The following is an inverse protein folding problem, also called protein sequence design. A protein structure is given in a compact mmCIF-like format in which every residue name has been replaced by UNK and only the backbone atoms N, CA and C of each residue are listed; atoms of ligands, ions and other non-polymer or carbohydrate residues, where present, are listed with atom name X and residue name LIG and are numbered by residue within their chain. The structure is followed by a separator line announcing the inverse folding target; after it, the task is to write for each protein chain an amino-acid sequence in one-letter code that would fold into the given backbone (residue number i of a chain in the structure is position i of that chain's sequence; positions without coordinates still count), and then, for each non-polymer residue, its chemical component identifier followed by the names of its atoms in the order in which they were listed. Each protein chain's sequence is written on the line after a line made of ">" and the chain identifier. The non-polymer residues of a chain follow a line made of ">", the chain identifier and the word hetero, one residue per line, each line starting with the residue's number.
data_IF_786022979402
#
_entry.id   IF_786022979402
#
_cell.length_a   1.000
_cell.length_b   1.000
_cell.length_c   1.000
_cell.angle_alpha   90.00
_cell.angle_beta   90.00
_cell.angle_gamma   90.00
#
_symmetry.space_group_name_H-M   'P 1'
#
loop_
_entity.id
_entity.type
_entity.pdbx_description
1 polymer ?
#
# COMPACT_ATOMS: atom_id res chain seq x y z
N UNK A 1 -1.45 -17.35 -29.10
CA UNK A 1 -1.04 -18.62 -29.39
C UNK A 1 -1.65 -19.91 -29.52
N UNK A 2 -2.14 -20.43 -28.76
CA UNK A 2 -2.78 -21.98 -28.69
C UNK A 2 -3.78 -21.86 -29.69
N UNK A 3 -5.25 -20.44 -29.87
CA UNK A 3 -5.77 -20.91 -30.57
C UNK A 3 -5.31 -20.73 -32.01
N UNK A 4 -4.36 -20.31 -32.30
CA UNK A 4 -3.45 -20.53 -33.97
C UNK A 4 -3.02 -22.02 -34.01
N UNK A 5 -2.82 -22.78 -32.98
CA UNK A 5 -1.95 -24.13 -33.03
C UNK A 5 -3.59 -25.08 -33.38
N UNK A 6 -4.58 -24.56 -33.22
CA UNK A 6 -6.21 -25.70 -32.90
C UNK A 6 -6.46 -25.11 -34.38
N UNK A 7 -6.39 -23.92 -34.62
CA UNK A 7 -7.12 -23.32 -36.26
C UNK A 7 -6.15 -23.95 -37.24
N UNK A 8 -4.75 -24.32 -37.44
CA UNK A 8 -4.42 -24.55 -38.05
C UNK A 8 -4.41 -25.68 -38.90
N UNK A 9 -4.86 -26.53 -38.23
CA UNK A 9 -4.78 -28.00 -39.08
C UNK A 9 -3.46 -28.87 -38.57
N UNK A 10 -3.58 -29.94 -38.61
CA UNK A 10 -2.25 -30.83 -38.00
C UNK A 10 -1.41 -31.02 -39.41
N UNK A 11 -1.70 -30.83 -40.30
CA UNK A 11 -1.53 -31.21 -41.63
C UNK A 11 0.26 -30.77 -42.08
N UNK A 12 0.89 -29.60 -41.00
CA UNK A 12 2.61 -29.34 -40.94
C UNK A 12 3.06 -29.49 -39.57
N UNK A 13 3.85 -30.80 -39.59
CA UNK A 13 4.42 -30.50 -37.57
C UNK A 13 5.31 -29.26 -37.90
N UNK A 14 6.00 -29.04 -38.52
CA UNK A 14 7.07 -28.16 -38.91
C UNK A 14 6.34 -26.86 -38.29
N UNK A 15 5.66 -26.20 -38.68
CA UNK A 15 4.25 -24.98 -38.35
C UNK A 15 4.14 -25.10 -36.94
N UNK A 16 3.57 -26.48 -36.87
CA UNK A 16 3.22 -26.85 -34.83
C UNK A 16 4.47 -26.93 -33.81
N UNK A 17 5.05 -26.62 -34.29
CA UNK A 17 6.47 -26.49 -33.37
C UNK A 17 6.90 -24.85 -33.32
N UNK A 18 6.75 -24.43 -34.13
CA UNK A 18 7.35 -22.68 -34.59
C UNK A 18 6.15 -22.48 -33.63
N UNK A 19 4.62 -22.57 -33.64
CA UNK A 19 4.05 -21.40 -32.69
C UNK A 19 3.99 -21.89 -31.41
N UNK A 20 3.85 -23.18 -31.31
CA UNK A 20 4.06 -23.57 -29.66
C UNK A 20 5.52 -22.93 -28.99
N UNK A 21 6.08 -22.53 -29.48
CA UNK A 21 7.67 -22.44 -29.15
C UNK A 21 7.19 -20.60 -28.59
N UNK A 22 7.12 -20.36 -29.83
CA UNK A 22 6.35 -18.78 -29.67
C UNK A 22 5.72 -18.25 -28.28
N UNK A 23 4.61 -19.57 -28.41
CA UNK A 23 3.38 -18.94 -27.24
C UNK A 23 4.28 -19.24 -25.78
N UNK A 24 5.03 -20.33 -25.82
CA UNK A 24 6.15 -20.62 -24.16
C UNK A 24 7.02 -19.55 -24.14
N UNK A 25 7.69 -18.68 -25.17
CA UNK A 25 9.01 -17.76 -25.19
C UNK A 25 7.52 -16.75 -24.78
N UNK A 26 6.37 -16.11 -25.21
CA UNK A 26 5.57 -15.13 -24.94
C UNK A 26 5.21 -15.16 -23.65
N UNK A 27 5.13 -16.77 -23.30
CA UNK A 27 4.63 -16.56 -21.36
C UNK A 27 5.77 -16.43 -20.86
N UNK A 28 7.02 -17.12 -20.87
CA UNK A 28 8.19 -16.56 -20.43
C UNK A 28 8.38 -15.09 -19.96
N UNK A 29 8.01 -14.66 -20.80
CA UNK A 29 8.21 -13.09 -20.98
C UNK A 29 7.45 -12.37 -19.82
N UNK A 30 6.24 -12.87 -20.03
CA UNK A 30 5.03 -11.96 -19.30
C UNK A 30 5.40 -12.13 -18.02
N UNK A 31 5.98 -13.62 -17.71
CA UNK A 31 5.77 -14.33 -15.80
C UNK A 31 7.16 -13.14 -15.60
N UNK A 32 8.38 -13.24 -16.50
CA UNK A 32 9.62 -12.94 -16.30
C UNK A 32 9.42 -11.21 -15.87
N UNK A 33 8.69 -10.50 -16.94
CA UNK A 33 8.17 -8.66 -16.83
C UNK A 33 7.66 -8.77 -15.49
N UNK A 34 6.35 -9.60 -15.23
CA UNK A 34 5.71 -9.21 -13.99
C UNK A 34 6.59 -9.46 -12.89
N UNK A 35 7.05 -10.45 -12.69
CA UNK A 35 8.14 -10.84 -11.27
C UNK A 35 9.03 -9.96 -11.13
N UNK A 36 10.13 -9.35 -12.20
CA UNK A 36 10.87 -8.46 -12.00
C UNK A 36 10.73 -6.78 -11.97
N UNK A 37 9.67 -6.81 -12.68
CA UNK A 37 10.00 -5.29 -12.94
C UNK A 37 8.33 -4.53 -12.42
N UNK A 38 7.62 -4.91 -12.71
CA UNK A 38 6.00 -4.60 -12.17
C UNK A 38 5.63 -4.86 -11.18
N UNK A 39 6.06 -6.20 -10.28
CA UNK A 39 6.03 -5.94 -8.79
C UNK A 39 6.36 -5.09 -7.64
N UNK A 40 7.93 -4.69 -8.24
CA UNK A 40 9.13 -3.69 -7.54
C UNK A 40 8.35 -2.33 -7.65
N UNK A 41 7.68 -1.88 -8.76
CA UNK A 41 7.13 -0.51 -9.48
C UNK A 41 6.07 -0.45 -8.60
N UNK A 42 5.21 -1.21 -8.32
CA UNK A 42 4.22 -1.10 -7.38
C UNK A 42 3.92 -1.36 -6.30
N UNK A 43 4.98 -1.88 -5.36
CA UNK A 43 5.76 -1.55 -4.20
C UNK A 43 6.23 -0.14 -4.03
N UNK A 44 7.16 0.52 -5.23
CA UNK A 44 7.53 1.66 -4.92
C UNK A 44 6.24 2.56 -4.75
N UNK A 45 5.34 2.17 -5.65
CA UNK A 45 4.32 3.47 -6.11
C UNK A 45 3.45 3.44 -4.48
N UNK A 46 3.14 1.91 -4.13
CA UNK A 46 2.42 1.81 -3.31
C UNK A 46 2.56 2.74 -1.63
N UNK A 47 3.84 2.41 -1.83
CA UNK A 47 4.51 3.68 -0.52
C UNK A 47 4.40 4.64 -0.72
N UNK A 48 4.88 5.61 -1.65
CA UNK A 48 4.25 6.90 -2.20
C UNK A 48 3.09 6.90 -1.70
N UNK A 49 1.70 6.43 -2.38
CA UNK A 49 0.83 6.39 -1.97
C UNK A 49 0.25 6.69 -0.88
N UNK A 50 0.94 5.30 0.30
CA UNK A 50 0.27 5.57 1.34
C UNK A 50 0.95 6.71 2.21
N UNK A 51 2.42 7.16 2.08
CA UNK A 51 2.59 8.55 2.34
C UNK A 51 1.51 9.89 2.12
N UNK A 52 0.90 9.85 1.36
CA UNK A 52 0.35 10.74 0.73
C UNK A 52 -0.99 10.44 1.16
N UNK A 53 -1.56 9.55 1.33
CA UNK A 53 -2.75 8.95 2.05
C UNK A 53 -2.92 9.34 3.40
N UNK A 54 -1.74 9.22 4.14
CA UNK A 54 -1.71 9.37 5.74
C UNK A 54 -2.19 10.87 6.11
N UNK A 55 -1.24 12.35 5.32
CA UNK A 55 -1.07 13.27 4.81
C UNK A 55 -2.64 13.76 4.71
N UNK A 56 -3.45 13.25 4.22
CA UNK A 56 -4.73 13.71 3.72
C UNK A 56 -5.51 13.13 5.11
N UNK A 57 -5.22 11.68 4.94
CA UNK A 57 -6.32 11.24 6.57
C UNK A 57 -5.84 12.31 7.94
N UNK A 58 -4.74 12.81 7.70
CA UNK A 58 -4.58 13.70 8.69
C UNK A 58 -5.56 14.78 8.78
N UNK A 59 -5.26 15.49 7.43
CA UNK A 59 -6.12 16.82 7.22
C UNK A 59 -7.35 16.64 7.77
N UNK A 60 -7.92 15.66 7.25
CA UNK A 60 -9.78 15.27 6.72
C UNK A 60 -10.25 15.34 8.51
N UNK A 61 -9.25 14.39 9.10
CA UNK A 61 -9.28 14.15 10.48
C UNK A 61 -9.58 15.89 11.59
N UNK A 62 -8.02 16.13 11.21
CA UNK A 62 -7.88 17.81 11.67
C UNK A 62 -9.02 18.92 11.54
N UNK A 63 -9.97 18.86 10.66
CA UNK A 63 -10.74 19.83 10.14
C UNK A 63 -12.43 19.08 10.92
N UNK A 64 -12.44 18.03 10.75
CA UNK A 64 -13.58 16.95 11.48
C UNK A 64 -13.30 17.72 13.14
N UNK A 65 -12.13 17.32 13.44
CA UNK A 65 -11.70 17.69 15.27
C UNK A 65 -12.28 19.21 15.69
N UNK A 66 -11.47 20.53 14.70
CA UNK A 66 -12.13 21.58 13.97
C UNK A 66 -13.50 21.64 14.67
N UNK A 67 -14.38 21.07 13.61
CA UNK A 67 -15.78 21.54 13.67
C UNK A 67 -16.43 20.92 15.02
N UNK A 68 -16.19 19.61 15.78
CA UNK A 68 -16.45 18.82 16.60
C UNK A 68 -16.33 20.04 18.03
N UNK A 69 -15.08 20.92 17.76
CA UNK A 69 -14.82 21.86 19.32
C UNK A 69 -13.99 20.81 19.89
N UNK A 70 -13.33 20.77 19.35
CA UNK A 70 -12.19 20.08 20.13
C UNK A 70 -11.29 20.97 20.81
N UNK A 71 -10.49 20.96 21.94
CA UNK A 71 -9.76 21.66 22.47
C UNK A 71 -8.63 21.55 21.76
N UNK A 72 -7.50 22.85 21.11
CA UNK A 72 -6.66 23.04 20.22
C UNK A 72 -5.21 21.96 20.83
N UNK A 73 -5.63 21.61 22.20
CA UNK A 73 -4.32 21.37 22.36
C UNK A 73 -4.17 19.67 22.51
N UNK A 74 -5.53 19.04 23.09
CA UNK A 74 -6.08 17.69 22.23
C UNK A 74 -5.68 17.18 21.01
N UNK A 75 -6.13 18.48 19.98
CA UNK A 75 -5.90 18.41 18.46
C UNK A 75 -4.73 17.91 17.82
N UNK A 76 -3.70 18.74 18.97
CA UNK A 76 -2.02 18.49 18.63
C UNK A 76 -1.70 17.44 18.64
N UNK A 77 -1.87 16.17 19.87
CA UNK A 77 -1.07 15.40 20.34
C UNK A 77 -2.09 14.71 19.69
N UNK A 78 -3.07 14.67 19.25
CA UNK A 78 -3.22 13.64 17.94
C UNK A 78 -2.67 13.32 16.79
N UNK A 79 -2.74 14.64 16.41
CA UNK A 79 -2.08 14.96 15.14
C UNK A 79 -0.35 14.91 14.89
N UNK A 80 -0.08 14.92 15.77
CA UNK A 80 1.97 14.79 16.47
C UNK A 80 1.89 13.09 16.20
N UNK A 81 1.10 12.00 16.73
CA UNK A 81 0.88 10.93 16.68
C UNK A 81 1.19 10.31 15.15
N UNK A 82 0.52 11.37 14.42
CA UNK A 82 0.59 11.28 12.56
C UNK A 82 1.84 10.83 12.29
N UNK A 83 2.23 12.24 12.99
CA UNK A 83 3.99 12.53 12.22
C UNK A 83 4.77 11.96 12.72
N UNK A 84 4.53 11.04 14.00
CA UNK A 84 5.96 10.49 14.52
C UNK A 84 5.68 9.06 14.06
N UNK A 85 4.48 8.64 13.47
CA UNK A 85 4.25 7.50 12.50
C UNK A 85 4.92 7.76 11.19
N UNK A 86 4.73 8.64 10.42
CA UNK A 86 5.67 8.60 9.68
C UNK A 86 7.27 8.73 9.75
N UNK A 87 7.91 9.00 10.75
CA UNK A 87 8.92 9.43 10.87
C UNK A 87 9.99 8.42 11.47
N UNK A 88 9.12 7.16 12.37
CA UNK A 88 10.11 6.29 13.18
C UNK A 88 10.49 4.93 12.85
N UNK A 89 10.03 5.18 11.30
CA UNK A 89 10.33 4.05 10.45
C UNK A 89 12.20 3.82 9.91
N UNK A 90 13.18 4.44 10.93
CA UNK A 90 14.74 4.54 10.89
C UNK A 90 15.04 4.39 12.52
N UNK A 91 13.82 4.77 13.09
CA UNK A 91 14.89 4.38 14.98
C UNK A 91 13.94 3.38 15.21
N UNK A 92 14.31 2.30 15.62
CA UNK A 92 14.41 0.83 16.12
C UNK A 92 15.15 1.01 17.22
N UNK A 93 15.13 1.64 18.44
CA UNK A 93 16.11 1.79 19.23
C UNK A 93 15.78 2.60 20.73
N UNK A 94 14.80 3.45 20.84
CA UNK A 94 14.33 4.38 22.10
C UNK A 94 12.88 3.66 22.34
N UNK A 95 12.61 3.56 23.52
CA UNK A 95 11.38 3.28 23.90
C UNK A 95 11.04 4.81 24.45
N UNK A 96 9.70 4.72 24.17
CA UNK A 96 9.21 6.07 24.50
C UNK A 96 7.67 5.36 24.97
N UNK A 97 7.15 4.97 26.08
CA UNK A 97 5.87 5.25 26.45
C UNK A 97 6.15 6.56 26.93
N UNK A 98 4.64 6.97 26.75
CA UNK A 98 4.38 8.19 26.94
C UNK A 98 2.69 8.30 26.51
N UNK A 99 1.40 8.60 26.88
CA UNK A 99 1.52 8.59 28.22
C UNK A 99 -0.80 7.99 28.05
N UNK A 100 -0.24 6.99 28.92
CA UNK A 100 -1.88 6.52 29.17
C UNK A 100 -1.32 6.62 30.78
N UNK A 101 -1.64 7.76 31.05
CA UNK A 101 -2.48 7.79 32.61
C UNK A 101 -3.45 9.09 32.63
N UNK A 102 -4.56 7.95 32.77
CA UNK A 102 -5.99 8.47 33.56
C UNK A 102 -6.84 9.57 33.96
N UNK A 103 -7.34 9.63 32.97
CA UNK A 103 -8.86 10.01 33.71
C UNK A 103 -9.69 9.15 33.60
N UNK A 104 -9.76 8.01 34.93
CA UNK A 104 -11.14 7.44 35.49
C UNK A 104 -12.29 8.85 35.17
N UNK A 105 -13.17 7.76 34.53
CA UNK A 105 -14.49 8.47 35.00
C UNK A 105 -14.93 8.57 35.92
N UNK A 106 -14.66 9.84 36.60
CA UNK A 106 -14.89 10.00 38.34
C UNK A 106 -16.09 11.10 37.63
N UNK A 107 -17.13 10.82 38.00
CA UNK A 107 -17.53 10.82 39.31
C UNK A 107 -18.00 13.00 39.48
N UNK A 108 -18.66 13.52 38.79
CA UNK A 108 -18.88 14.66 39.43
C UNK A 108 -20.34 14.82 38.57
N UNK A 109 -21.09 14.20 38.79
CA UNK A 109 -22.74 14.13 39.14
C UNK A 109 -23.01 14.75 40.17
N UNK A 110 -22.68 15.74 41.01
CA UNK A 110 -23.54 16.53 42.16
C UNK A 110 -24.31 17.56 41.44
#
# INVERSE_FOLDING_TARGET
>A
GLIRVLAAGMDDPNALTKAIGIAFITTLYGVLLANLLLIPVSTKLKARLKASRLEKEMIIEAVCAIRNGINPRLLREQLSSYVATSSSRRRSGRKSGYYYSDTPVEQQAE
#
